data_IF_128762327527
#
_entry.id   IF_128762327527
#
_cell.length_a   1.000
_cell.length_b   1.000
_cell.length_c   1.000
_cell.angle_alpha   90.00
_cell.angle_beta   90.00
_cell.angle_gamma   90.00
#
_symmetry.space_group_name_H-M   'P 1'
#
loop_
_entity.id
_entity.type
_entity.pdbx_description
1 polymer ?
#
# COMPACT_ATOMS: atom_id res chain seq x y z
N UNK A 1 -8.67 15.11 10.65
CA UNK A 1 -8.29 14.24 9.87
C UNK A 1 -9.45 12.87 10.06
N UNK A 2 -9.54 13.17 8.75
CA UNK A 2 -10.85 11.93 8.59
C UNK A 2 -10.63 10.19 9.15
N UNK A 3 -10.97 9.34 10.28
CA UNK A 3 -10.49 8.43 10.54
C UNK A 3 -11.59 7.56 10.31
N UNK A 4 -12.64 8.19 9.63
CA UNK A 4 -14.41 7.83 9.18
C UNK A 4 -14.36 6.57 8.23
N UNK A 5 -12.79 6.56 7.45
CA UNK A 5 -12.60 5.61 6.07
C UNK A 5 -12.58 4.43 6.48
N UNK A 6 -13.21 3.11 6.27
CA UNK A 6 -13.17 1.83 6.91
C UNK A 6 -12.37 0.91 5.62
N UNK A 7 -12.69 0.92 4.09
CA UNK A 7 -13.05 0.31 3.56
C UNK A 7 -11.27 0.70 2.06
N UNK A 8 -10.98 -0.51 2.02
CA UNK A 8 -9.86 -0.25 0.72
C UNK A 8 -10.20 0.03 -0.72
N UNK A 9 -11.31 0.27 -0.76
CA UNK A 9 -12.03 1.04 -1.75
C UNK A 9 -12.20 2.67 -1.64
N UNK A 10 -12.41 3.01 -0.58
CA UNK A 10 -12.56 3.73 0.27
C UNK A 10 -11.08 4.66 0.30
N UNK A 11 -10.12 4.23 0.93
CA UNK A 11 -8.68 4.71 0.89
C UNK A 11 -8.03 5.08 -0.63
N UNK A 12 -8.46 3.63 -1.43
CA UNK A 12 -7.84 3.64 -2.42
C UNK A 12 -8.29 4.60 -3.43
N UNK A 13 -9.37 5.24 -3.68
CA UNK A 13 -10.38 6.61 -3.64
C UNK A 13 -9.40 8.31 -3.41
N UNK A 14 -9.74 8.23 -2.29
CA UNK A 14 -8.64 9.37 -1.61
C UNK A 14 -7.76 9.50 -1.64
N UNK A 15 -6.54 8.41 -1.44
CA UNK A 15 -5.28 8.55 -2.28
C UNK A 15 -5.08 9.09 -3.55
N UNK A 16 -5.49 8.42 -4.63
CA UNK A 16 -6.28 8.65 -5.61
C UNK A 16 -6.38 9.64 -5.69
N UNK A 17 -7.29 10.26 -5.26
CA UNK A 17 -8.00 12.11 -5.54
C UNK A 17 -6.90 12.69 -5.06
N UNK A 18 -6.24 12.60 -3.97
CA UNK A 18 -5.00 13.83 -3.51
C UNK A 18 -3.76 13.47 -4.66
N UNK A 19 -3.70 12.87 -4.81
CA UNK A 19 -2.63 12.68 -6.34
C UNK A 19 -2.86 13.15 -7.32
N UNK A 20 -4.12 13.01 -8.07
CA UNK A 20 -4.63 13.61 -9.17
C UNK A 20 -5.07 15.18 -9.30
N UNK A 21 -5.08 15.64 -7.76
CA UNK A 21 -5.48 16.88 -7.76
C UNK A 21 -3.72 17.61 -7.35
N UNK A 22 -2.72 17.21 -6.82
CA UNK A 22 -1.30 17.37 -6.95
C UNK A 22 -0.67 16.85 -8.01
N UNK A 23 -1.09 16.46 -8.79
CA UNK A 23 -0.28 15.82 -10.43
C UNK A 23 -0.90 15.34 -11.52
N UNK A 24 -1.79 15.80 -11.41
CA UNK A 24 -2.82 15.37 -12.35
C UNK A 24 -3.42 13.97 -12.83
N UNK A 25 -4.22 14.11 -13.80
CA UNK A 25 -5.02 12.45 -13.70
C UNK A 25 -4.23 11.49 -15.11
N UNK A 26 -3.08 11.93 -15.32
CA UNK A 26 -2.36 11.51 -16.42
C UNK A 26 -1.07 11.04 -15.78
N UNK A 27 -0.77 11.39 -14.00
CA UNK A 27 0.46 11.18 -13.74
C UNK A 27 1.09 9.31 -13.23
N UNK A 28 0.40 8.08 -14.11
CA UNK A 28 0.97 7.23 -13.87
C UNK A 28 2.56 7.05 -14.54
N UNK A 29 3.40 6.02 -14.29
CA UNK A 29 2.80 5.00 -12.73
C UNK A 29 3.21 5.76 -11.81
N UNK A 30 2.13 5.83 -10.63
CA UNK A 30 2.44 5.89 -9.23
C UNK A 30 3.77 5.38 -8.21
N UNK A 31 4.36 6.35 -8.08
CA UNK A 31 5.58 6.03 -7.23
C UNK A 31 5.11 5.28 -5.68
N UNK A 32 5.05 4.49 -5.03
CA UNK A 32 4.25 3.62 -4.16
C UNK A 32 5.42 4.36 -3.33
N UNK A 33 6.79 4.59 -2.96
CA UNK A 33 7.43 4.80 -2.30
C UNK A 33 7.29 6.25 -2.32
N UNK A 34 7.06 7.28 -2.84
CA UNK A 34 6.71 8.73 -2.69
C UNK A 34 5.69 8.70 -2.23
N UNK A 35 4.38 8.14 -2.17
CA UNK A 35 3.24 8.06 -1.57
C UNK A 35 3.40 7.65 -0.06
N UNK A 36 4.53 6.76 0.40
CA UNK A 36 4.33 6.17 1.56
C UNK A 36 5.41 7.28 2.17
N UNK A 37 6.18 8.04 2.06
CA UNK A 37 7.28 8.67 2.54
C UNK A 37 6.47 10.17 2.51
N UNK A 38 6.05 10.85 1.69
CA UNK A 38 5.56 11.56 1.49
C UNK A 38 4.14 12.05 1.62
N UNK A 39 3.59 11.45 1.47
CA UNK A 39 1.95 11.25 1.78
C UNK A 39 1.69 11.30 3.79
N UNK A 40 1.71 10.22 3.59
CA UNK A 40 1.79 9.75 5.07
C UNK A 40 2.28 10.42 6.38
N UNK A 41 3.54 11.07 6.03
CA UNK A 41 3.98 12.52 6.65
C UNK A 41 2.73 13.43 6.72
N UNK A 42 2.39 13.81 5.91
CA UNK A 42 1.65 14.84 6.06
C UNK A 42 -0.23 14.05 6.39
N UNK A 43 -0.73 13.05 6.13
CA UNK A 43 -1.93 12.89 6.87
C UNK A 43 -2.03 12.25 8.16
N UNK A 44 -0.80 11.74 8.57
CA UNK A 44 0.03 11.33 9.70
C UNK A 44 0.76 11.42 10.33
N UNK A 45 0.90 12.73 10.93
CA UNK A 45 2.43 13.16 11.39
C UNK A 45 3.02 12.71 12.52
N UNK A 46 2.02 12.10 13.67
CA UNK A 46 2.17 10.99 14.91
C UNK A 46 2.47 9.55 14.64
N UNK A 47 2.22 9.16 13.25
CA UNK A 47 2.64 7.39 13.75
C UNK A 47 2.83 7.81 11.67
N UNK A 48 3.59 8.07 11.09
CA UNK A 48 3.78 8.41 9.49
C UNK A 48 4.93 7.14 9.07
N UNK A 49 4.36 6.33 7.59
CA UNK A 49 6.02 5.77 7.21
C UNK A 49 6.97 6.34 6.83
N UNK A 50 8.03 5.79 7.51
CA UNK A 50 9.36 6.88 7.23
C UNK A 50 10.41 6.23 6.59
N UNK A 51 9.99 4.70 6.19
CA UNK A 51 10.84 4.09 5.28
C UNK A 51 10.47 3.13 4.59
N UNK A 52 10.99 3.07 3.78
CA UNK A 52 10.70 1.84 2.71
C UNK A 52 12.12 1.32 2.00
N UNK A 53 12.19 -0.04 2.29
CA UNK A 53 13.36 -0.65 2.03
C UNK A 53 13.83 -2.07 1.68
N UNK A 54 14.65 -2.23 0.74
CA UNK A 54 14.53 -3.93 0.47
C UNK A 54 15.15 -4.52 1.20
N UNK A 55 14.98 -5.76 1.94
CA UNK A 55 15.73 -6.50 2.84
C UNK A 55 15.03 -8.34 1.95
N UNK A 56 16.42 -8.86 2.72
CA UNK A 56 16.18 -10.51 2.45
C UNK A 56 15.21 -10.99 3.80
N UNK A 57 13.91 -11.43 2.94
CA UNK A 57 12.69 -11.66 3.94
C UNK A 57 13.00 -12.91 3.52
N UNK A 58 13.05 -14.06 4.31
CA UNK A 58 12.87 -15.36 4.24
C UNK A 58 11.23 -15.30 4.41
N UNK A 59 10.66 -16.07 3.29
CA UNK A 59 9.50 -16.98 2.97
C UNK A 59 8.48 -15.65 2.79
N UNK A 60 8.58 -14.40 2.68
CA UNK A 60 7.84 -13.47 2.61
C UNK A 60 8.26 -12.68 1.30
N UNK A 61 7.44 -11.91 1.46
CA UNK A 61 7.21 -10.76 -0.24
C UNK A 61 7.46 -9.41 0.72
N UNK A 62 6.53 -9.20 1.56
CA UNK A 62 6.91 -7.98 2.18
C UNK A 62 6.54 -7.62 4.17
N UNK A 63 6.76 -6.55 4.13
CA UNK A 63 6.59 -6.85 5.65
C UNK A 63 6.38 -5.07 6.12
N UNK A 64 5.13 -4.67 6.59
CA UNK A 64 5.22 -3.49 7.37
C UNK A 64 5.17 -3.73 8.63
N UNK A 65 6.12 -2.95 9.42
CA UNK A 65 6.57 -3.15 10.80
C UNK A 65 6.83 -1.82 11.74
N UNK A 66 6.21 -1.51 13.00
CA UNK A 66 6.74 -0.25 13.47
C UNK A 66 8.21 0.23 13.31
N UNK A 67 8.73 1.64 12.94
CA UNK A 67 10.33 2.07 12.85
C UNK A 67 10.92 1.29 13.98
N UNK A 68 11.57 0.62 13.69
CA UNK A 68 12.83 -0.13 14.86
C UNK A 68 13.68 0.99 15.75
N UNK A 69 13.37 2.01 15.75
CA UNK A 69 14.43 3.29 15.74
C UNK A 69 13.98 3.82 16.75
N UNK A 70 12.92 3.17 17.13
CA UNK A 70 11.48 3.94 18.42
C UNK A 70 11.10 5.47 18.03
N UNK A 71 11.26 5.85 16.21
CA UNK A 71 10.49 7.11 16.15
C UNK A 71 8.62 6.43 16.28
N UNK A 72 8.24 7.47 16.47
CA UNK A 72 6.65 7.16 16.05
C UNK A 72 6.53 7.29 14.61
N UNK A 73 6.34 5.85 14.17
CA UNK A 73 6.30 5.48 12.64
C UNK A 73 6.37 3.98 12.34
N UNK A 74 6.37 4.04 10.95
CA UNK A 74 6.31 2.85 10.16
C UNK A 74 7.31 2.76 8.91
N UNK A 75 8.23 1.45 8.57
CA UNK A 75 8.51 1.26 7.69
C UNK A 75 7.73 -0.09 6.99
N UNK A 76 7.93 0.05 5.55
CA UNK A 76 7.74 -0.83 4.34
C UNK A 76 8.84 -1.70 4.01
N UNK A 77 8.99 -2.94 3.75
CA UNK A 77 10.27 -3.61 3.63
C UNK A 77 9.47 -4.71 2.56
N UNK A 78 10.49 -4.72 1.25
CA UNK A 78 10.16 -5.89 0.27
C UNK A 78 11.14 -6.84 0.31
N UNK A 79 11.05 -7.83 -0.40
CA UNK A 79 11.81 -9.08 -0.85
C UNK A 79 12.64 -8.64 -1.83
N UNK A 80 14.00 -8.57 -1.54
CA UNK A 80 15.22 -8.19 -2.91
C UNK A 80 14.73 -9.47 -3.25
N UNK A 81 15.12 -10.70 -3.08
CA UNK A 81 15.01 -12.16 -3.91
C UNK A 81 14.05 -11.92 -4.60
N UNK A 82 12.80 -11.14 -5.17
CA UNK A 82 11.93 -10.94 -5.79
C UNK A 82 12.41 -10.44 -6.84
N UNK A 83 13.13 -10.52 -8.17
CA UNK A 83 13.29 -9.71 -9.44
C UNK A 83 11.65 -9.45 -10.24
N UNK A 84 11.26 -9.49 -10.03
CA UNK A 84 9.53 -8.83 -10.30
C UNK A 84 9.73 -7.66 -10.25
N UNK A 85 9.48 -6.46 -10.83
CA UNK A 85 9.38 -5.07 -10.60
C UNK A 85 7.54 -4.92 -10.16
N UNK A 86 6.89 -5.78 -11.25
CA UNK A 86 5.52 -5.92 -11.09
C UNK A 86 5.11 -6.36 -9.58
N UNK A 87 5.41 -7.42 -9.10
CA UNK A 87 5.18 -7.94 -7.68
C UNK A 87 5.91 -7.32 -6.78
N UNK A 88 6.79 -6.23 -7.04
CA UNK A 88 7.60 -5.48 -5.84
C UNK A 88 6.43 -4.59 -5.75
N UNK A 89 6.08 -3.89 -6.89
CA UNK A 89 5.10 -2.57 -6.59
C UNK A 89 3.64 -3.00 -6.32
N UNK A 90 3.17 -4.35 -6.06
CA UNK A 90 1.65 -4.67 -5.73
C UNK A 90 2.30 -5.01 -4.47
N UNK A 91 3.44 -5.47 -4.14
CA UNK A 91 3.63 -5.92 -2.38
C UNK A 91 3.91 -4.82 -2.06
N UNK A 92 4.38 -3.70 -2.65
CA UNK A 92 4.80 -2.31 -1.82
C UNK A 92 3.09 -1.76 -1.92
N UNK A 93 2.31 -1.70 -2.23
CA UNK A 93 0.86 -1.05 -2.55
C UNK A 93 0.01 -2.03 -1.29
N UNK A 94 0.36 -3.12 -1.43
CA UNK A 94 -0.24 -3.97 0.00
C UNK A 94 0.02 -3.69 1.13
N UNK A 95 1.46 -3.56 1.58
CA UNK A 95 1.82 -3.01 2.85
C UNK A 95 1.31 -2.23 2.70
N UNK A 96 1.26 -1.10 2.08
CA UNK A 96 0.57 0.31 2.39
C UNK A 96 -0.99 0.43 2.49
N UNK A 97 -1.63 -0.18 1.77
CA UNK A 97 -2.85 -0.74 2.05
C UNK A 97 -2.99 -1.35 3.39
N UNK A 98 -2.46 -2.13 4.42
CA UNK A 98 -1.98 -2.64 5.67
C UNK A 98 -1.81 -1.41 6.81
N UNK A 99 -1.11 -0.26 6.29
CA UNK A 99 -0.57 0.79 6.65
C UNK A 99 -2.19 1.63 7.01
N UNK A 100 -2.68 2.02 5.92
CA UNK A 100 -3.92 2.78 5.92
C UNK A 100 -5.05 2.00 6.93
N UNK A 101 -5.44 1.08 6.87
CA UNK A 101 -6.48 -0.06 7.60
C UNK A 101 -6.26 -0.41 9.00
N UNK A 102 -5.16 -1.11 9.03
CA UNK A 102 -5.03 -2.53 9.47
C UNK A 102 -3.87 -1.99 10.86
N UNK A 103 -2.56 -0.61 10.49
CA UNK A 103 -1.76 -0.35 11.37
C UNK A 103 -2.20 -0.61 13.37
N UNK A 104 -3.77 0.29 13.26
CA UNK A 104 -3.86 0.34 14.42
C UNK A 104 -4.37 -1.21 15.24
N UNK A 105 -4.92 -1.66 14.37
CA UNK A 105 -5.43 -3.11 14.96
C UNK A 105 -3.80 -4.40 15.09
N UNK A 106 -2.66 -4.06 14.35
CA UNK A 106 -1.62 -4.46 14.53
C UNK A 106 -0.65 -4.00 14.97
N UNK A 107 -0.25 -3.57 16.09
CA UNK A 107 0.67 -2.63 16.38
C UNK A 107 2.27 -3.37 16.17
N UNK A 108 2.57 -4.38 16.19
CA UNK A 108 3.40 -4.93 16.27
C UNK A 108 4.10 -5.37 14.48
N UNK A 109 2.75 -5.27 13.52
CA UNK A 109 2.84 -5.21 12.10
C UNK A 109 2.62 -6.51 11.50
N UNK A 110 2.92 -6.75 10.41
CA UNK A 110 2.54 -7.59 9.38
C UNK A 110 3.44 -8.46 8.47
N UNK A 111 3.54 -9.40 8.58
CA UNK A 111 4.92 -10.47 7.46
C UNK A 111 3.79 -10.90 6.71
N UNK A 112 4.11 -10.26 5.49
CA UNK A 112 3.34 -11.02 4.30
C UNK A 112 3.86 -11.60 3.28
N UNK A 113 3.12 -12.90 3.34
CA UNK A 113 3.76 -13.76 2.23
C UNK A 113 3.06 -14.25 1.20
N UNK A 114 3.12 -14.48 0.30
CA UNK A 114 2.91 -15.11 -1.16
C UNK A 114 1.55 -16.18 -0.52
N UNK A 115 0.48 -16.60 -0.76
CA UNK A 115 -0.62 -17.08 -0.53
C UNK A 115 -0.53 -18.95 -0.05
N UNK A 116 0.45 -18.94 -0.51
CA UNK A 116 1.27 -20.54 -0.69
C UNK A 116 2.22 -21.02 0.65
N UNK A 117 2.55 -19.60 1.39
CA UNK A 117 3.18 -19.57 2.51
C UNK A 117 2.52 -19.37 4.52
N UNK A 118 2.76 -20.39 4.73
CA UNK A 118 2.48 -20.52 6.16
C UNK A 118 3.33 -19.50 7.01
N UNK A 119 2.63 -18.36 7.27
CA UNK A 119 2.87 -17.65 7.99
C UNK A 119 2.28 -17.48 9.58
N UNK A 120 3.80 -17.61 10.55
CA UNK A 120 3.76 -17.97 11.86
C UNK A 120 2.82 -16.70 12.64
N UNK A 121 2.25 -16.01 12.36
CA UNK A 121 1.38 -14.62 13.00
C UNK A 121 0.42 -15.17 12.20
N UNK A 122 -0.83 -15.03 12.71
CA UNK A 122 -2.21 -14.74 12.32
C UNK A 122 -2.40 -13.86 11.36
N UNK A 123 -2.53 -14.53 10.03
CA UNK A 123 -3.05 -13.86 9.49
C UNK A 123 -4.41 -13.80 8.87
N UNK A 124 -4.98 -12.20 9.27
CA UNK A 124 -6.56 -12.23 9.84
C UNK A 124 -7.30 -12.10 7.55
N UNK A 125 -7.34 -13.61 7.06
CA UNK A 125 -8.06 -13.49 5.84
C UNK A 125 -8.57 -11.99 5.04
N UNK A 126 -9.41 -11.24 5.83
CA UNK A 126 -10.52 -10.30 5.20
C UNK A 126 -9.29 -8.83 5.10
N UNK A 127 -8.19 -9.15 6.06
CA UNK A 127 -7.44 -7.76 6.02
C UNK A 127 -6.17 -7.83 4.83
N UNK A 128 -5.93 -9.34 4.58
CA UNK A 128 -4.87 -9.55 3.24
C UNK A 128 -5.79 -9.42 2.12
N UNK A 129 -7.08 -9.79 1.64
CA UNK A 129 -8.29 -9.69 0.68
C UNK A 129 -8.05 -7.49 0.64
N UNK A 130 -8.82 -7.05 1.88
CA UNK A 130 -8.33 -5.62 1.47
C UNK A 130 -7.50 -5.11 1.42
N UNK A 131 -6.02 -5.29 1.43
CA UNK A 131 -4.50 -4.82 1.24
C UNK A 131 -4.22 -4.93 -0.10
N UNK A 132 -4.64 -6.40 -0.58
CA UNK A 132 -4.76 -6.25 -2.05
C UNK A 132 -5.74 -6.33 -2.87
N UNK A 133 -6.75 -5.49 -2.58
CA UNK A 133 -8.01 -4.42 -3.09
C UNK A 133 -8.12 -3.34 -3.18
N UNK A 134 -7.00 -3.05 -1.75
CA UNK A 134 -6.56 -1.16 -2.18
C UNK A 134 -5.52 -1.38 -3.16
N UNK A 135 -4.93 -2.31 -3.03
CA UNK A 135 -3.26 -2.14 -3.71
C UNK A 135 -3.62 -2.63 -5.46
N UNK A 136 -4.56 -2.82 -6.02
CA UNK A 136 -4.99 -3.19 -7.14
C UNK A 136 -5.56 -1.57 -7.26
N UNK A 137 -6.82 -1.27 -6.82
CA UNK A 137 -7.18 0.05 -6.85
C UNK A 137 -6.51 1.16 -7.46
N UNK A 138 -5.17 0.86 -6.21
CA UNK A 138 -4.56 2.43 -6.04
C UNK A 138 -3.98 2.30 -7.33
N UNK A 139 -2.75 0.83 -7.71
CA UNK A 139 -2.15 0.80 -9.09
C UNK A 139 -2.72 0.92 -10.24
N UNK A 140 -4.13 0.84 -10.35
CA UNK A 140 -4.80 0.50 -10.91
C UNK A 140 -6.21 1.14 -11.26
N UNK A 141 -6.56 2.08 -10.83
CA UNK A 141 -7.57 2.62 -10.54
C UNK A 141 -8.50 2.88 -11.94
N UNK A 142 -10.26 2.60 -11.71
CA UNK A 142 -10.95 2.44 -12.79
C UNK A 142 -10.86 3.39 -13.60
N UNK A 143 -11.03 4.48 -13.38
CA UNK A 143 -11.08 5.87 -14.38
C UNK A 143 -9.92 5.52 -15.34
N UNK A 144 -8.76 5.53 -15.03
CA UNK A 144 -7.43 4.99 -15.82
C UNK A 144 -7.60 4.17 -16.59
N UNK A 145 -7.62 2.66 -15.85
CA UNK A 145 -7.60 1.24 -16.91
C UNK A 145 -8.61 1.46 -17.50
N UNK A 146 -9.68 2.30 -17.47
CA UNK A 146 -11.01 2.43 -18.32
C UNK A 146 -10.53 3.19 -19.60
N UNK A 147 -9.69 4.42 -19.52
CA UNK A 147 -8.79 5.10 -20.40
C UNK A 147 -7.84 4.29 -21.06
N UNK A 148 -7.04 3.39 -20.72
CA UNK A 148 -5.71 2.59 -21.23
C UNK A 148 -6.71 1.57 -21.97
N UNK A 149 -7.24 0.65 -21.59
CA UNK A 149 -7.86 -0.24 -22.00
C UNK A 149 -9.10 -0.15 -22.94
N UNK A 150 -10.37 0.53 -22.29
CA UNK A 150 -11.21 1.13 -23.11
C UNK A 150 -12.09 2.65 -23.12
N UNK A 151 -11.06 3.58 -24.23
CA UNK A 151 -11.05 4.62 -24.27
C UNK A 151 -11.99 5.20 -25.04
N UNK A 152 -12.78 4.09 -25.79
CA UNK A 152 -14.30 4.92 -26.18
C UNK A 152 -15.55 4.74 -25.70
N UNK A 153 -15.62 3.72 -24.11
CA UNK A 153 -16.63 3.54 -23.59
C UNK A 153 -16.28 3.97 -22.09
N UNK A 154 -15.28 4.97 -21.88
CA UNK A 154 -15.18 5.38 -20.61
C UNK A 154 -15.68 6.76 -20.61
N UNK A 155 -16.32 6.57 -19.40
CA UNK A 155 -17.31 7.55 -18.88
C UNK A 155 -16.92 9.23 -19.38
N UNK A 156 -17.08 10.56 -19.77
CA UNK A 156 -16.44 11.49 -19.39
C UNK A 156 -16.08 11.96 -18.18
#
# INVERSE_FOLDING_TARGET
MRETLQGPIEWSFYVNQILDQAFGEERYPVSVVEVATMLTPRLFPKDPITEVKGAVLLGMDGALAPDPQRRKGWAIFFNTAVSSRRRIRFTLGHELGHYFMHRRHHPRGFQCSNRDAPSQWQKVSWMEDEADTFSALFLMPPKDFCRQIWAPRCPP
#
